data_IF_419160423146
#
_entry.id   IF_419160423146
#
_cell.length_a   1.000
_cell.length_b   1.000
_cell.length_c   1.000
_cell.angle_alpha   90.00
_cell.angle_beta   90.00
_cell.angle_gamma   90.00
#
_symmetry.space_group_name_H-M   'P 1'
#
loop_
_entity.id
_entity.type
_entity.pdbx_description
1 polymer ?
#
# COMPACT_ATOMS: atom_id res chain seq x y z
N UNK A 1 5.95 14.73 4.04
CA UNK A 1 6.63 13.96 5.03
C UNK A 1 5.33 12.89 5.64
N UNK A 2 4.68 14.12 6.33
CA UNK A 2 3.54 13.17 6.81
C UNK A 2 2.25 12.10 5.94
N UNK A 3 2.18 12.48 4.86
CA UNK A 3 1.04 11.95 3.62
C UNK A 3 1.64 10.31 3.68
N UNK A 4 3.81 10.18 3.58
CA UNK A 4 4.06 9.45 2.87
C UNK A 4 4.12 8.31 4.18
N UNK A 5 4.16 8.66 5.51
CA UNK A 5 4.09 8.17 7.07
C UNK A 5 2.28 7.20 6.97
N UNK A 6 1.72 8.07 6.43
CA UNK A 6 0.32 7.50 6.52
C UNK A 6 -0.29 7.04 5.95
N UNK A 7 0.54 6.66 4.37
CA UNK A 7 0.31 5.85 3.40
C UNK A 7 0.44 4.16 3.90
N UNK A 8 2.02 4.48 4.37
CA UNK A 8 2.52 3.18 5.01
C UNK A 8 1.59 2.54 6.18
N UNK A 9 0.85 3.38 7.02
CA UNK A 9 0.26 2.49 8.08
C UNK A 9 -0.88 2.37 7.63
N UNK A 10 -1.89 2.75 6.51
CA UNK A 10 -2.28 1.92 5.86
C UNK A 10 -2.07 0.80 5.65
N UNK A 11 -1.21 0.33 4.67
CA UNK A 11 -1.05 -0.37 3.85
C UNK A 11 -0.38 -1.45 5.07
N UNK A 12 0.29 -1.39 5.91
CA UNK A 12 0.46 -2.26 7.08
C UNK A 12 -0.40 -2.42 7.75
N UNK A 13 -1.63 -1.42 8.61
CA UNK A 13 -2.75 -2.17 8.73
C UNK A 13 -3.37 -3.11 7.81
N UNK A 14 -3.69 -2.92 6.71
CA UNK A 14 -4.30 -3.84 6.22
C UNK A 14 -3.78 -5.03 5.71
N UNK A 15 -2.27 -5.32 5.85
CA UNK A 15 -1.64 -6.26 5.69
C UNK A 15 -1.14 -7.15 6.64
N UNK A 16 -1.38 -6.62 7.80
CA UNK A 16 -1.25 -6.93 9.18
C UNK A 16 -2.64 -8.29 9.69
N UNK A 17 -3.70 -7.79 8.95
CA UNK A 17 -4.85 -8.46 8.78
C UNK A 17 -4.91 -9.88 7.60
N UNK A 18 -3.68 -9.91 6.97
CA UNK A 18 -3.36 -11.11 5.91
C UNK A 18 -2.45 -12.42 6.91
N UNK A 19 -3.19 -12.99 6.77
CA UNK A 19 -2.47 -14.63 7.71
C UNK A 19 -0.96 -14.81 7.04
N UNK A 20 -1.13 -15.16 5.60
CA UNK A 20 -0.08 -15.36 4.89
C UNK A 20 -0.03 -14.07 3.70
N UNK A 21 1.45 -13.83 3.27
CA UNK A 21 1.68 -12.90 2.48
C UNK A 21 2.60 -13.59 1.17
N UNK A 22 2.93 -14.19 0.81
CA UNK A 22 3.78 -15.56 0.11
C UNK A 22 4.02 -15.25 -1.09
N UNK A 23 3.26 -14.27 -1.89
CA UNK A 23 3.38 -13.71 -3.53
C UNK A 23 3.43 -12.79 -3.78
N UNK A 24 2.27 -12.05 -4.07
CA UNK A 24 2.49 -10.39 -4.93
C UNK A 24 0.98 -10.12 -4.59
N UNK A 25 1.26 -8.58 -3.66
CA UNK A 25 0.24 -7.66 -3.23
C UNK A 25 0.39 -6.45 -4.18
N UNK A 26 -0.87 -6.25 -4.79
CA UNK A 26 -0.96 -5.01 -6.03
C UNK A 26 -1.80 -3.93 -5.14
N UNK A 27 -1.26 -2.63 -5.10
CA UNK A 27 -2.02 -1.55 -4.87
C UNK A 27 -1.93 -0.96 -5.53
N UNK A 28 -3.38 -0.29 -5.74
CA UNK A 28 -3.64 0.52 -6.59
C UNK A 28 -3.63 1.70 -6.20
N UNK A 29 -3.13 2.78 -6.07
CA UNK A 29 -3.36 4.17 -5.71
C UNK A 29 -3.54 5.26 -6.99
N UNK A 30 -4.00 6.86 -6.58
CA UNK A 30 -4.56 7.49 -7.69
C UNK A 30 -2.71 8.00 -8.10
N UNK A 31 -3.22 8.24 -8.97
CA UNK A 31 -1.31 9.08 -9.59
C UNK A 31 -0.67 9.95 -9.19
N UNK A 32 -1.55 10.91 -8.58
CA UNK A 32 -1.01 12.00 -7.33
C UNK A 32 -0.36 11.97 -6.60
N UNK A 33 -0.42 9.97 -5.97
CA UNK A 33 0.02 9.75 -5.16
C UNK A 33 1.33 9.13 -4.58
N UNK A 34 1.51 8.61 -6.35
CA UNK A 34 2.80 7.84 -6.17
C UNK A 34 4.00 7.94 -5.51
N UNK A 35 4.49 9.25 -5.34
CA UNK A 35 5.78 9.52 -4.51
C UNK A 35 5.40 10.30 -3.50
N UNK A 36 3.88 9.70 -2.91
CA UNK A 36 3.73 9.15 -1.30
C UNK A 36 3.69 8.10 -0.98
N UNK A 37 3.10 7.05 -1.40
CA UNK A 37 3.10 5.78 -1.61
C UNK A 37 3.98 5.05 -1.69
N UNK A 38 5.33 5.20 -2.67
CA UNK A 38 6.48 4.80 -2.70
C UNK A 38 7.53 5.41 -1.84
N UNK A 39 7.28 6.49 -0.93
CA UNK A 39 7.84 6.92 -0.11
C UNK A 39 9.55 7.64 -0.62
N UNK A 40 10.26 8.18 0.38
CA UNK A 40 11.28 8.89 -0.11
C UNK A 40 12.14 8.14 -0.51
N UNK A 41 13.10 7.80 -1.80
CA UNK A 41 13.61 7.06 -2.69
C UNK A 41 13.38 5.23 -2.29
N UNK A 42 11.98 4.96 -2.03
CA UNK A 42 11.54 3.86 -2.21
C UNK A 42 11.38 3.56 -0.84
N UNK A 43 11.45 3.91 0.25
CA UNK A 43 11.49 3.47 1.65
C UNK A 43 9.93 2.89 1.86
N UNK A 44 9.20 2.98 1.42
CA UNK A 44 7.99 1.86 2.06
C UNK A 44 7.87 0.99 1.14
N UNK A 45 8.26 0.60 0.06
CA UNK A 45 7.84 -0.24 -0.41
C UNK A 45 8.97 -1.47 -0.19
N UNK A 46 10.79 -0.70 0.04
CA UNK A 46 11.07 -1.78 0.94
C UNK A 46 10.78 -2.15 2.31
N UNK A 47 10.73 -1.24 3.41
CA UNK A 47 10.47 -1.80 4.38
C UNK A 47 8.80 -2.70 3.99
N UNK A 48 8.27 -2.60 3.24
CA UNK A 48 7.10 -3.53 3.12
C UNK A 48 7.42 -5.25 2.39
N UNK A 49 8.48 -5.05 1.68
CA UNK A 49 9.03 -6.20 0.65
C UNK A 49 9.72 -6.68 2.17
N UNK A 50 10.74 -6.43 3.14
CA UNK A 50 11.63 -6.82 3.90
C UNK A 50 10.51 -7.26 5.37
N UNK A 51 9.41 -6.71 5.46
CA UNK A 51 8.50 -7.08 6.75
C UNK A 51 7.51 -8.14 6.36
N UNK A 52 7.03 -7.92 5.45
CA UNK A 52 5.86 -8.97 4.30
C UNK A 52 6.56 -9.96 3.93
N UNK A 53 7.79 -10.15 3.82
CA UNK A 53 8.14 -11.00 2.89
C UNK A 53 7.40 -11.37 1.10
N UNK A 54 6.91 -9.74 0.77
CA UNK A 54 6.40 -10.08 -0.55
C UNK A 54 6.83 -9.29 -1.15
N UNK A 55 5.96 -9.63 -2.67
CA UNK A 55 6.88 -8.44 -3.73
C UNK A 55 5.58 -7.50 -3.82
N UNK A 56 6.08 -6.02 -3.64
CA UNK A 56 4.18 -5.35 -4.31
C UNK A 56 4.85 -4.45 -5.32
N UNK A 57 3.61 -4.61 -6.00
CA UNK A 57 3.24 -3.64 -7.34
C UNK A 57 2.37 -2.37 -7.43
N UNK A 58 2.77 -1.25 -7.34
CA UNK A 58 2.58 -0.33 -6.91
C UNK A 58 1.56 0.25 -8.69
N UNK A 59 0.10 0.58 -9.09
CA UNK A 59 -0.42 0.61 -10.08
C UNK A 59 -1.52 2.06 -10.17
N UNK A 60 -0.80 3.00 -10.45
CA UNK A 60 -1.34 4.33 -10.71
C UNK A 60 -2.43 4.43 -11.31
N UNK A 61 -3.43 3.52 -10.94
CA UNK A 61 -5.01 3.29 -11.51
C UNK A 61 -6.10 4.27 -11.11
N UNK A 62 -5.95 4.17 -9.33
CA UNK A 62 -6.80 4.88 -8.72
C UNK A 62 -7.59 5.68 -8.89
N UNK A 63 -8.94 5.75 -8.71
CA UNK A 63 -9.80 7.19 -8.89
C UNK A 63 -9.85 8.08 -8.12
N UNK A 64 -9.18 7.77 -6.66
CA UNK A 64 -9.61 9.01 -5.69
C UNK A 64 -8.11 9.20 -4.66
N UNK A 65 -7.43 10.22 -4.78
CA UNK A 65 -6.75 10.80 -4.22
C UNK A 65 -6.48 10.19 -2.45
N UNK A 66 -5.66 9.64 -1.47
CA UNK A 66 -5.86 9.75 -0.29
C UNK A 66 -6.58 8.15 -0.16
N UNK A 67 -6.58 6.93 -1.07
CA UNK A 67 -7.30 6.16 -1.38
C UNK A 67 -6.01 4.70 -1.74
N UNK A 68 -6.02 4.01 -0.94
CA UNK A 68 -5.71 2.39 -1.46
C UNK A 68 -6.59 1.46 -1.81
N UNK A 69 -6.34 0.67 -2.61
CA UNK A 69 -7.15 -0.42 -3.04
C UNK A 69 -5.86 -1.73 -3.19
N UNK A 70 -5.41 -2.75 -2.17
CA UNK A 70 -4.90 -3.54 -2.02
C UNK A 70 -5.31 -4.84 -2.57
N UNK A 71 -4.79 -5.52 -3.31
CA UNK A 71 -5.38 -6.46 -4.00
C UNK A 71 -4.51 -7.61 -3.65
N UNK A 72 -4.64 -9.03 -3.44
CA UNK A 72 -3.98 -9.82 -2.87
C UNK A 72 -4.87 -11.28 -3.12
N UNK A 73 -4.34 -12.14 -4.18
CA UNK A 73 -4.70 -13.68 -4.38
C UNK A 73 -6.40 -13.69 -4.46
N UNK A 74 -6.98 -12.62 -5.16
CA UNK A 74 -8.53 -12.21 -5.52
C UNK A 74 -9.37 -11.60 -4.25
N UNK A 75 -8.51 -11.65 -2.96
CA UNK A 75 -8.86 -10.52 -1.87
C UNK A 75 -8.82 -9.40 -2.31
N UNK A 76 -9.36 -8.40 -2.39
CA UNK A 76 -9.46 -6.89 -2.33
C UNK A 76 -9.74 -6.08 -0.50
N UNK A 77 -9.01 -5.06 -0.35
CA UNK A 77 -8.92 -4.53 1.01
C UNK A 77 -9.17 -3.17 0.74
N UNK A 78 -9.72 -2.02 0.77
CA UNK A 78 -9.75 -0.59 0.46
C UNK A 78 -10.02 0.20 1.53
N UNK A 79 -8.73 1.01 1.30
CA UNK A 79 -8.33 1.51 3.06
C UNK A 79 -8.03 3.50 2.64
N UNK A 80 -8.44 4.14 3.37
CA UNK A 80 -9.26 5.54 3.34
C UNK A 80 -8.04 6.59 4.46
N UNK A 81 -8.09 7.83 4.39
CA UNK A 81 -7.34 8.42 5.81
C UNK A 81 -8.41 8.59 6.77
N UNK A 82 -9.79 8.11 6.07
CA UNK A 82 -10.50 8.33 7.57
C UNK A 82 -10.97 7.03 8.02
N UNK A 83 -10.22 6.17 7.71
CA UNK A 83 -10.44 4.90 8.53
C UNK A 83 -8.87 4.49 9.56
N UNK A 84 -8.11 5.28 9.78
CA UNK A 84 -7.12 5.50 10.94
C UNK A 84 -7.13 5.98 11.74
#
# INVERSE_FOLDING_TARGET
MVDAYLFNTMVVRCLDNFTKLDIDVVIHHHTKDSSKVRGLANANTKAWASKFKANFRLVPDGSKIGLLEIEKDGYRCIVTRTML
#
